data_IF_077435422991
#
_entry.id   IF_077435422991
#
_cell.length_a   1.000
_cell.length_b   1.000
_cell.length_c   1.000
_cell.angle_alpha   90.00
_cell.angle_beta   90.00
_cell.angle_gamma   90.00
#
_symmetry.space_group_name_H-M   'P 1'
#
loop_
_entity.id
_entity.type
_entity.pdbx_description
1 polymer ?
#
# COMPACT_ATOMS: atom_id res chain seq x y z
N UNK A 1 20.66 14.03 0.02
CA UNK A 1 20.35 12.96 -0.89
C UNK A 1 20.89 12.09 -0.20
N UNK A 2 20.42 10.83 -0.09
CA UNK A 2 21.13 9.72 0.37
C UNK A 2 21.99 8.69 -1.11
N UNK A 3 22.93 8.00 -0.73
CA UNK A 3 23.69 7.64 -1.78
C UNK A 3 22.86 6.38 -2.63
N UNK A 4 22.47 6.54 -3.75
CA UNK A 4 22.04 6.03 -4.44
C UNK A 4 22.66 4.74 -5.40
N UNK A 5 22.57 3.47 -5.09
CA UNK A 5 22.61 2.24 -5.42
C UNK A 5 22.00 2.01 -7.16
N UNK A 6 22.56 1.95 -7.96
CA UNK A 6 21.46 1.15 -9.11
C UNK A 6 22.55 0.02 -10.03
N UNK A 7 21.60 -1.25 -10.06
CA UNK A 7 22.09 -2.33 -10.44
C UNK A 7 21.03 -2.81 -11.85
N UNK A 8 22.16 -3.04 -12.78
CA UNK A 8 21.69 -3.06 -13.97
C UNK A 8 22.25 -4.45 -14.64
N UNK A 9 21.76 -4.67 -15.76
CA UNK A 9 22.10 -5.95 -16.40
C UNK A 9 23.02 -5.99 -17.35
N UNK A 10 22.98 -5.11 -18.07
CA UNK A 10 23.49 -4.45 -19.41
C UNK A 10 23.58 -3.53 -19.09
N UNK A 11 25.46 -2.77 -20.26
CA UNK A 11 25.85 -1.92 -20.73
C UNK A 11 24.79 -0.56 -20.82
N UNK A 12 23.82 -1.38 -22.25
CA UNK A 12 23.01 -0.59 -22.29
C UNK A 12 21.92 0.36 -21.49
N UNK A 13 21.72 -0.66 -20.70
CA UNK A 13 20.19 -0.08 -19.42
C UNK A 13 20.83 0.80 -17.91
N UNK A 14 22.44 0.60 -18.09
CA UNK A 14 23.22 1.49 -17.66
C UNK A 14 23.18 2.68 -18.14
N UNK A 15 23.50 3.13 -19.45
CA UNK A 15 23.26 4.40 -20.03
C UNK A 15 21.93 4.80 -20.07
N UNK A 16 21.42 3.82 -20.34
CA UNK A 16 19.61 4.71 -20.42
C UNK A 16 19.22 5.24 -18.92
N UNK A 17 19.63 4.42 -17.74
CA UNK A 17 19.50 4.80 -16.68
C UNK A 17 20.31 6.15 -16.10
N UNK A 18 21.20 6.10 -16.72
CA UNK A 18 21.81 7.75 -15.96
C UNK A 18 21.79 8.39 -16.89
N UNK A 19 21.33 8.80 -17.84
CA UNK A 19 20.71 9.79 -19.14
C UNK A 19 19.55 10.30 -18.10
N UNK A 20 17.98 9.36 -18.46
CA UNK A 20 17.00 9.86 -17.94
C UNK A 20 17.42 10.06 -16.33
N UNK A 21 18.37 9.34 -15.38
CA UNK A 21 18.72 9.91 -14.12
C UNK A 21 19.18 11.28 -13.95
N UNK A 22 19.74 11.57 -14.82
CA UNK A 22 20.77 13.16 -15.39
C UNK A 22 19.43 14.20 -16.07
N UNK A 23 18.41 13.71 -16.36
CA UNK A 23 17.65 15.19 -17.03
C UNK A 23 16.61 15.27 -15.85
N UNK A 24 16.29 13.89 -15.00
CA UNK A 24 15.49 14.40 -13.52
C UNK A 24 15.90 14.98 -12.65
N UNK A 25 17.23 15.24 -12.16
CA UNK A 25 17.99 15.63 -11.35
C UNK A 25 18.29 17.07 -11.89
N UNK A 26 18.33 17.50 -13.06
CA UNK A 26 18.76 18.71 -13.81
C UNK A 26 17.29 19.35 -13.66
N UNK A 27 16.07 18.66 -13.87
CA UNK A 27 14.60 19.44 -13.60
C UNK A 27 14.50 19.66 -12.53
N UNK A 28 15.34 19.09 -10.99
CA UNK A 28 15.05 19.33 -10.05
C UNK A 28 16.15 20.62 -9.66
N UNK A 29 16.79 21.07 -10.74
CA UNK A 29 17.80 22.10 -10.28
C UNK A 29 19.06 21.39 -9.45
N UNK A 30 19.57 20.47 -9.55
CA UNK A 30 20.53 19.98 -8.79
C UNK A 30 21.59 18.87 -9.90
N UNK A 31 22.47 18.82 -9.75
CA UNK A 31 23.89 18.04 -10.36
C UNK A 31 23.83 16.84 -9.70
N UNK A 32 24.43 15.52 -10.36
CA UNK A 32 25.29 14.54 -9.61
C UNK A 32 26.59 15.03 -9.81
N UNK A 33 27.06 14.73 -9.02
CA UNK A 33 28.89 14.71 -9.16
C UNK A 33 29.57 13.51 -9.49
N UNK A 34 30.21 12.96 -10.58
CA UNK A 34 30.43 11.93 -11.31
C UNK A 34 31.81 11.30 -10.46
N UNK A 35 33.09 12.33 -9.85
CA UNK A 35 33.96 12.10 -8.61
C UNK A 35 33.60 11.78 -8.09
N UNK A 36 32.48 11.98 -7.11
CA UNK A 36 31.87 11.49 -6.10
C UNK A 36 30.81 10.10 -6.18
N UNK A 37 30.66 9.70 -7.65
CA UNK A 37 30.07 8.29 -7.69
C UNK A 37 31.06 6.97 -8.32
N UNK A 38 30.79 5.86 -8.19
CA UNK A 38 31.75 4.81 -8.05
C UNK A 38 30.82 3.45 -8.97
N UNK A 39 31.68 3.05 -10.50
CA UNK A 39 30.85 2.18 -10.71
C UNK A 39 31.70 0.57 -11.03
N UNK A 40 31.13 -0.52 -11.02
CA UNK A 40 31.64 -1.44 -10.82
C UNK A 40 30.88 -2.34 -12.08
N UNK A 41 31.87 -3.17 -12.75
CA UNK A 41 31.12 -3.39 -14.07
C UNK A 41 31.81 -5.54 -13.97
N UNK A 42 31.02 -6.31 -14.02
CA UNK A 42 31.39 -7.82 -14.30
C UNK A 42 30.87 -8.40 -15.45
N UNK A 43 31.82 -9.01 -15.64
CA UNK A 43 31.31 -9.73 -16.80
C UNK A 43 32.25 -11.13 -17.02
N UNK A 44 31.22 -12.19 -16.99
CA UNK A 44 31.78 -13.60 -16.60
C UNK A 44 32.90 -13.74 -15.91
N UNK A 45 31.91 -13.44 -14.24
CA UNK A 45 32.71 -13.01 -12.69
C UNK A 45 33.86 -12.37 -12.85
N UNK A 46 34.49 -11.85 -13.72
CA UNK A 46 35.51 -11.11 -13.75
C UNK A 46 35.32 -9.34 -13.94
N UNK A 47 36.02 -8.62 -12.98
CA UNK A 47 36.09 -7.35 -13.21
C UNK A 47 36.64 -6.83 -14.69
N UNK A 48 35.55 -5.67 -15.51
CA UNK A 48 35.88 -5.08 -16.56
C UNK A 48 35.94 -3.92 -16.34
N UNK A 49 36.82 -3.08 -17.06
CA UNK A 49 37.07 -1.77 -17.02
C UNK A 49 36.28 -1.31 -18.16
N UNK A 50 34.82 -0.89 -18.08
CA UNK A 50 33.77 -0.49 -18.17
C UNK A 50 33.62 1.11 -17.63
N UNK A 51 33.91 1.82 -18.09
CA UNK A 51 33.40 3.44 -18.00
C UNK A 51 32.05 3.55 -18.38
N UNK A 52 31.34 4.45 -17.51
CA UNK A 52 30.53 5.30 -18.06
C UNK A 52 30.57 6.22 -17.34
N UNK A 53 29.45 7.58 -18.26
CA UNK A 53 29.47 8.82 -18.02
C UNK A 53 28.00 9.40 -17.99
N UNK A 54 28.12 10.35 -16.87
CA UNK A 54 27.27 11.60 -16.77
C UNK A 54 27.23 12.47 -17.16
N UNK A 55 26.34 13.30 -18.06
CA UNK A 55 27.01 14.04 -19.31
C UNK A 55 27.99 13.83 -19.81
N UNK A 56 29.68 14.93 -19.80
CA UNK A 56 30.53 14.48 -20.38
C UNK A 56 31.68 14.27 -19.01
N UNK A 57 31.56 14.06 -18.01
CA UNK A 57 32.15 13.71 -17.26
C UNK A 57 32.14 11.98 -16.98
N UNK A 58 33.07 11.37 -16.59
CA UNK A 58 33.43 9.76 -16.86
C UNK A 58 33.11 9.46 -14.85
N UNK A 59 32.61 8.26 -14.56
CA UNK A 59 32.68 7.88 -13.68
C UNK A 59 33.53 6.80 -13.45
N UNK A 60 34.74 7.12 -12.19
CA UNK A 60 35.48 6.60 -11.59
C UNK A 60 35.28 4.86 -11.74
N UNK A 61 35.99 4.11 -11.73
CA UNK A 61 35.77 2.85 -11.29
C UNK A 61 36.23 2.33 -10.14
N UNK A 62 35.19 1.50 -9.34
CA UNK A 62 35.91 0.99 -8.28
C UNK A 62 37.44 0.59 -7.71
N UNK A 63 38.28 0.26 -9.52
CA UNK A 63 39.80 -0.32 -9.48
C UNK A 63 40.41 0.89 -9.29
N UNK A 64 40.26 2.08 -9.79
CA UNK A 64 40.50 3.08 -9.68
C UNK A 64 40.98 3.77 -8.62
N UNK A 65 39.31 4.24 -8.02
CA UNK A 65 38.87 4.75 -6.56
C UNK A 65 38.16 4.12 -5.68
N UNK A 66 38.80 3.27 -4.91
CA UNK A 66 38.14 2.40 -4.02
C UNK A 66 36.50 3.29 -3.39
N UNK A 67 35.61 2.58 -3.72
CA UNK A 67 34.24 3.09 -2.58
C UNK A 67 33.90 2.91 -1.05
N UNK A 68 33.86 3.69 -0.71
CA UNK A 68 33.70 3.41 0.88
C UNK A 68 31.80 3.64 1.10
N UNK A 69 31.20 2.43 1.40
CA UNK A 69 29.37 1.96 1.00
C UNK A 69 29.16 1.65 3.01
N UNK A 70 28.38 2.33 3.66
CA UNK A 70 28.28 1.76 5.07
C UNK A 70 29.57 0.74 5.97
N UNK A 71 30.35 1.88 5.64
CA UNK A 71 31.67 1.98 6.71
C UNK A 71 32.85 0.40 6.09
N UNK A 72 32.16 -0.05 5.09
CA UNK A 72 33.14 -0.89 4.13
C UNK A 72 33.72 -0.43 3.48
N UNK A 73 34.99 -0.53 3.43
CA UNK A 73 35.81 -0.39 2.02
C UNK A 73 35.39 -1.46 0.80
N UNK A 74 35.21 -1.24 -0.23
CA UNK A 74 35.43 -1.85 -2.02
C UNK A 74 36.23 -1.76 -2.69
N UNK A 75 36.98 -2.50 -2.97
CA UNK A 75 38.10 -2.26 -3.87
C UNK A 75 38.05 -3.20 -4.99
N UNK A 76 39.05 -3.49 -5.80
CA UNK A 76 39.07 -4.11 -7.15
C UNK A 76 39.39 -5.84 -6.45
N UNK A 77 39.32 -6.10 -4.89
CA UNK A 77 39.51 -7.76 -4.47
C UNK A 77 38.16 -8.26 -4.09
N UNK A 78 37.30 -7.44 -3.79
CA UNK A 78 35.96 -7.73 -3.34
C UNK A 78 35.92 -8.55 -2.07
N UNK A 79 37.78 -8.64 -1.41
CA UNK A 79 37.35 -9.64 -0.38
C UNK A 79 37.45 -9.04 1.19
N UNK A 80 36.17 -9.39 1.95
CA UNK A 80 35.88 -9.09 3.43
C UNK A 80 36.35 -9.17 4.55
N UNK A 81 37.58 -10.17 4.07
CA UNK A 81 38.45 -11.08 4.86
C UNK A 81 40.03 -10.27 5.57
N UNK A 82 40.25 -9.38 4.88
CA UNK A 82 41.09 -8.72 4.98
C UNK A 82 41.77 -7.94 6.81
N UNK A 83 42.70 -8.34 7.02
CA UNK A 83 42.91 -7.35 8.27
C UNK A 83 42.96 -5.84 8.46
N UNK A 84 43.49 -5.95 6.87
CA UNK A 84 43.49 -4.23 6.95
C UNK A 84 42.10 -3.56 7.08
N UNK A 85 41.32 -3.74 7.00
CA UNK A 85 39.60 -3.93 6.76
C UNK A 85 39.38 -3.80 8.38
N UNK A 86 39.58 -4.95 8.78
CA UNK A 86 39.39 -5.02 10.79
C UNK A 86 39.99 -4.58 10.94
N UNK A 87 41.26 -3.85 11.37
CA UNK A 87 41.67 -3.27 12.35
C UNK A 87 41.74 -1.45 11.54
N UNK A 88 41.23 -0.87 10.32
CA UNK A 88 41.06 -0.13 9.59
C UNK A 88 39.88 0.16 9.96
N UNK A 89 39.01 -0.42 10.66
CA UNK A 89 37.68 0.31 11.06
C UNK A 89 37.22 2.03 11.23
N UNK A 90 36.80 2.99 10.13
CA UNK A 90 37.23 3.82 9.90
C UNK A 90 35.95 4.85 10.96
N UNK A 91 36.02 5.52 11.04
CA UNK A 91 34.97 6.86 11.70
C UNK A 91 34.00 5.94 11.09
N UNK A 92 32.55 5.94 10.87
CA UNK A 92 31.59 6.29 9.75
C UNK A 92 31.34 7.65 9.52
N UNK A 93 31.92 8.21 8.94
CA UNK A 93 31.28 9.83 8.77
C UNK A 93 29.24 9.32 8.28
N UNK A 94 28.94 9.04 9.15
CA UNK A 94 27.39 9.19 8.79
C UNK A 94 26.90 10.62 9.78
N UNK A 95 26.24 11.27 9.14
CA UNK A 95 25.59 13.10 9.54
C UNK A 95 25.47 12.50 10.55
N UNK A 96 25.34 14.17 11.32
CA UNK A 96 24.84 14.22 12.65
C UNK A 96 23.85 13.92 13.13
N UNK A 97 23.17 12.91 12.60
CA UNK A 97 21.80 12.30 13.37
C UNK A 97 22.04 11.08 13.89
N UNK A 98 22.95 10.29 13.15
CA UNK A 98 22.95 8.65 12.98
C UNK A 98 24.47 7.56 13.39
N UNK A 99 24.55 7.73 14.38
CA UNK A 99 25.71 6.88 14.74
C UNK A 99 25.80 5.14 14.23
N UNK A 100 26.27 4.30 13.85
CA UNK A 100 26.07 2.98 13.65
C UNK A 100 26.74 2.24 14.50
N UNK A 101 27.40 3.05 15.29
CA UNK A 101 28.43 1.87 16.14
C UNK A 101 27.09 1.82 17.48
N UNK A 102 26.72 3.15 17.84
CA UNK A 102 25.72 3.38 18.64
C UNK A 102 24.10 2.20 18.48
N UNK A 103 23.77 2.43 17.27
CA UNK A 103 22.57 1.88 16.81
C UNK A 103 22.71 0.25 16.90
N UNK A 104 24.28 -0.07 16.48
CA UNK A 104 24.32 -1.43 16.48
C UNK A 104 24.94 -2.33 18.20
N UNK A 105 25.05 -1.13 18.61
CA UNK A 105 24.91 -1.54 20.14
C UNK A 105 23.82 -1.79 20.58
N UNK A 106 23.07 -0.72 20.41
CA UNK A 106 21.69 -0.79 21.08
C UNK A 106 20.51 -1.84 20.60
N UNK A 107 20.70 -2.01 19.26
CA UNK A 107 20.31 -3.33 18.44
C UNK A 107 20.63 -4.85 19.63
N UNK A 108 21.75 -4.92 19.36
CA UNK A 108 22.25 -6.37 19.92
C UNK A 108 22.18 -6.67 21.59
N UNK A 109 21.87 -4.80 22.39
CA UNK A 109 21.54 -5.03 23.43
C UNK A 109 19.96 -5.61 23.30
N UNK A 110 19.46 -4.91 22.91
CA UNK A 110 17.96 -5.61 22.50
C UNK A 110 17.26 -6.98 22.41
N UNK A 111 18.15 -7.25 21.59
CA UNK A 111 18.24 -8.45 20.70
C UNK A 111 18.72 -9.46 22.18
N UNK A 112 19.49 -9.18 22.95
CA UNK A 112 19.98 -9.66 24.11
C UNK A 112 18.84 -9.76 24.93
N UNK A 113 18.01 -8.79 25.35
CA UNK A 113 17.12 -8.50 26.48
C UNK A 113 15.89 -9.72 25.90
N UNK A 114 15.53 -9.35 24.28
CA UNK A 114 14.54 -10.66 24.42
C UNK A 114 14.96 -11.44 23.90
N UNK A 115 16.25 -12.20 24.31
CA UNK A 115 16.58 -13.76 24.58
C UNK A 115 16.21 -13.66 26.16
N UNK A 116 16.27 -12.81 26.83
CA UNK A 116 15.50 -13.16 28.56
C UNK A 116 14.59 -12.63 28.36
N UNK A 117 13.59 -11.98 27.84
CA UNK A 117 11.79 -11.95 28.05
C UNK A 117 11.51 -13.00 27.52
N UNK A 118 12.29 -13.80 26.29
CA UNK A 118 11.54 -14.73 25.49
C UNK A 118 10.66 -14.42 24.84
N UNK A 119 9.59 -15.22 23.83
CA UNK A 119 8.82 -14.91 23.11
C UNK A 119 7.33 -14.30 23.46
N UNK A 120 7.17 -13.49 23.22
CA UNK A 120 5.48 -12.96 23.73
C UNK A 120 4.76 -13.33 22.06
N UNK A 121 3.80 -13.55 22.81
CA UNK A 121 2.61 -13.78 21.55
C UNK A 121 2.44 -12.38 20.87
N UNK A 122 2.45 -12.63 19.56
CA UNK A 122 2.01 -11.05 18.81
C UNK A 122 0.59 -11.56 18.32
N UNK A 123 -0.69 -11.13 18.77
CA UNK A 123 -1.82 -11.09 17.94
C UNK A 123 -2.43 -12.10 19.02
N UNK A 124 -3.30 -12.88 18.17
CA UNK A 124 -4.56 -13.94 18.21
C UNK A 124 -4.50 -15.45 18.09
N UNK A 125 -2.94 -15.51 17.83
CA UNK A 125 -2.02 -16.69 17.09
C UNK A 125 -1.84 -17.37 18.65
N UNK A 126 -1.88 -18.65 18.94
CA UNK A 126 -1.43 -19.54 20.03
C UNK A 126 0.16 -19.21 20.43
N UNK A 127 0.46 -19.19 21.57
CA UNK A 127 2.09 -19.87 21.57
C UNK A 127 2.55 -20.88 21.13
N UNK A 128 3.58 -20.13 20.11
CA UNK A 128 4.15 -21.12 19.12
C UNK A 128 3.96 -20.97 17.58
N UNK A 129 3.31 -20.27 17.89
CA UNK A 129 2.78 -19.85 15.87
C UNK A 129 3.58 -18.98 15.00
N UNK A 130 4.12 -19.19 14.96
CA UNK A 130 4.92 -18.36 13.22
C UNK A 130 6.17 -19.47 13.32
N UNK A 131 7.01 -18.40 11.78
CA UNK A 131 8.22 -18.82 11.12
C UNK A 131 9.49 -18.82 13.21
N UNK A 132 9.88 -19.55 13.29
CA UNK A 132 11.15 -19.39 14.36
C UNK A 132 12.03 -18.48 14.21
N UNK A 133 11.84 -17.24 13.93
CA UNK A 133 12.72 -16.30 14.01
C UNK A 133 14.27 -17.30 15.53
N UNK A 134 15.72 -17.61 14.45
CA UNK A 134 16.07 -17.80 15.67
C UNK A 134 17.02 -17.04 17.11
N UNK A 135 16.57 -17.61 18.12
CA UNK A 135 17.27 -16.55 19.45
C UNK A 135 18.49 -16.02 18.70
N UNK A 136 18.72 -15.26 19.94
CA UNK A 136 19.88 -14.32 19.36
C UNK A 136 21.18 -15.15 19.88
N UNK A 137 21.04 -16.13 21.03
CA UNK A 137 21.82 -16.99 21.27
C UNK A 137 22.46 -18.14 20.85
N UNK A 138 21.43 -18.73 20.01
CA UNK A 138 21.28 -19.99 19.30
C UNK A 138 21.82 -19.26 17.71
N UNK A 139 21.82 -17.88 17.39
CA UNK A 139 21.62 -17.51 15.80
C UNK A 139 23.33 -17.99 15.53
N UNK A 140 23.72 -18.25 14.11
CA UNK A 140 24.75 -18.23 13.48
C UNK A 140 25.34 -16.61 12.81
N UNK A 141 26.44 -16.52 13.05
CA UNK A 141 27.06 -15.19 12.39
C UNK A 141 26.67 -14.56 11.73
N UNK A 142 25.66 -15.11 10.55
CA UNK A 142 24.96 -14.77 9.52
C UNK A 142 23.64 -14.38 9.97
N UNK A 143 22.97 -15.33 10.44
CA UNK A 143 21.79 -14.87 11.11
C UNK A 143 21.93 -13.43 12.12
N UNK A 144 22.88 -13.22 12.83
CA UNK A 144 23.05 -12.14 14.04
C UNK A 144 22.94 -11.14 13.04
N UNK A 145 23.89 -11.14 12.08
CA UNK A 145 23.84 -10.06 11.29
C UNK A 145 21.92 -9.60 10.93
N UNK A 146 21.85 -10.75 10.06
CA UNK A 146 20.26 -10.05 10.06
C UNK A 146 19.41 -9.62 11.24
N UNK A 147 19.72 -10.37 12.01
CA UNK A 147 18.97 -9.90 13.26
C UNK A 147 19.40 -8.68 13.80
N UNK A 148 20.50 -8.13 13.54
CA UNK A 148 20.72 -6.45 14.03
C UNK A 148 20.20 -5.51 12.76
N UNK A 149 20.44 -5.82 11.37
CA UNK A 149 19.62 -4.99 10.70
C UNK A 149 18.25 -4.95 10.65
N UNK A 150 17.58 -6.08 11.17
CA UNK A 150 16.19 -6.14 11.37
C UNK A 150 15.92 -5.31 12.19
N UNK A 151 16.90 -5.34 13.48
CA UNK A 151 16.25 -4.52 15.00
C UNK A 151 16.51 -3.40 14.72
N UNK A 152 17.61 -2.90 14.46
CA UNK A 152 17.86 -1.61 14.05
C UNK A 152 16.55 -0.39 12.84
N UNK A 153 15.96 -1.80 11.99
CA UNK A 153 15.40 -0.72 10.93
C UNK A 153 13.83 -0.63 11.80
N UNK A 154 13.74 -2.06 12.54
CA UNK A 154 12.82 -1.70 13.80
C UNK A 154 12.42 -0.47 14.66
N UNK A 155 13.41 -0.03 15.20
CA UNK A 155 13.87 0.86 16.24
C UNK A 155 13.56 2.03 15.66
N UNK A 156 14.05 2.37 14.41
CA UNK A 156 14.17 3.25 13.59
C UNK A 156 12.53 4.14 12.88
N UNK A 157 12.17 2.71 12.99
CA UNK A 157 10.63 2.86 12.25
C UNK A 157 9.82 3.20 13.93
N UNK A 158 9.88 2.70 14.70
CA UNK A 158 9.24 3.14 15.92
C UNK A 158 9.62 4.76 16.43
N UNK A 159 10.47 5.05 16.38
CA UNK A 159 11.27 6.46 16.26
C UNK A 159 10.66 7.65 15.27
N UNK A 160 10.38 6.80 14.00
CA UNK A 160 9.24 7.59 12.94
C UNK A 160 8.11 7.21 13.53
N UNK A 161 7.42 6.51 13.94
CA UNK A 161 5.93 6.30 14.29
C UNK A 161 5.93 7.68 15.65
N UNK A 162 6.73 7.63 16.73
CA UNK A 162 6.83 7.97 18.03
C UNK A 162 6.47 9.55 17.48
N UNK A 163 7.56 10.24 16.43
CA UNK A 163 7.55 11.42 15.86
C UNK A 163 6.14 11.53 15.09
N UNK A 164 5.60 10.76 14.05
CA UNK A 164 4.57 10.73 13.75
C UNK A 164 3.21 10.91 14.38
N UNK A 165 3.18 10.92 14.92
CA UNK A 165 2.56 10.03 16.48
C UNK A 165 2.22 11.83 17.34
N UNK A 166 3.28 12.56 17.36
CA UNK A 166 3.74 13.68 18.06
C UNK A 166 2.87 14.83 17.14
N UNK A 167 3.03 14.63 16.05
CA UNK A 167 2.18 15.28 15.10
C UNK A 167 1.17 15.85 14.85
N UNK A 168 0.29 16.82 15.80
CA UNK A 168 -1.23 16.54 15.98
C UNK A 168 -1.79 16.73 14.43
N UNK A 169 -1.28 17.18 13.07
CA UNK A 169 -1.83 17.57 12.29
C UNK A 169 -1.42 16.52 10.87
N UNK A 170 -0.42 16.70 10.52
CA UNK A 170 0.59 15.45 9.73
C UNK A 170 0.93 14.42 10.54
N UNK A 171 0.91 13.92 11.34
CA UNK A 171 0.66 12.51 12.15
C UNK A 171 -0.94 11.90 12.42
N UNK A 172 -1.83 12.57 11.53
CA UNK A 172 -3.53 12.49 11.66
C UNK A 172 -3.37 10.83 11.12
N UNK A 173 -2.70 10.59 10.00
CA UNK A 173 -2.60 9.00 9.46
C UNK A 173 -2.48 8.11 10.66
N UNK A 174 -1.89 8.37 11.24
CA UNK A 174 -1.78 7.18 12.29
C UNK A 174 -3.07 6.67 13.51
N UNK A 175 -3.68 7.56 13.00
CA UNK A 175 -5.01 7.34 14.25
C UNK A 175 -6.02 6.88 13.00
N UNK A 176 -6.06 6.66 11.76
CA UNK A 176 -7.15 6.05 10.79
C UNK A 176 -7.50 4.52 11.11
N UNK A 177 -8.09 4.35 11.75
CA UNK A 177 -9.02 2.67 12.06
C UNK A 177 -9.78 2.68 10.87
N UNK A 178 -9.68 1.42 10.37
CA UNK A 178 -10.56 0.19 9.06
C UNK A 178 -9.74 1.27 8.07
N UNK A 179 -8.95 1.87 7.83
CA UNK A 179 -8.28 2.15 6.35
C UNK A 179 -7.02 1.21 5.53
N UNK A 180 -7.18 1.17 4.90
CA UNK A 180 -5.64 0.75 3.99
C UNK A 180 -5.09 0.91 3.92
N UNK A 181 -3.67 0.32 3.94
CA UNK A 181 -2.13 1.28 3.93
C UNK A 181 -2.45 0.85 2.70
N UNK A 182 -1.76 2.36 2.05
CA UNK A 182 -1.82 2.49 0.67
C UNK A 182 -0.26 2.45 0.64
N UNK A 183 -0.14 1.48 -0.58
CA UNK A 183 1.80 0.98 -0.73
C UNK A 183 1.72 1.67 -2.44
N UNK A 184 2.60 2.45 -2.13
CA UNK A 184 3.31 2.78 -3.81
C UNK A 184 3.99 2.47 -3.72
N UNK A 185 4.32 1.59 -4.77
CA UNK A 185 5.77 0.97 -5.19
C UNK A 185 6.70 1.85 -6.13
N UNK A 186 7.62 1.68 -5.76
CA UNK A 186 8.87 2.60 -6.63
C UNK A 186 8.40 3.04 -8.09
N UNK A 187 8.00 1.67 -8.96
CA UNK A 187 7.70 1.62 -10.29
C UNK A 187 6.43 2.50 -10.44
N UNK A 188 5.25 2.73 -9.41
CA UNK A 188 4.04 3.09 -9.36
C UNK A 188 4.88 4.78 -9.32
N UNK A 189 5.22 5.10 -8.59
CA UNK A 189 5.82 6.13 -8.47
C UNK A 189 6.96 7.26 -9.49
N UNK A 190 7.68 6.35 -9.97
CA UNK A 190 8.57 6.82 -11.15
C UNK A 190 7.62 7.04 -12.35
N UNK A 191 6.56 6.31 -12.45
CA UNK A 191 5.54 6.21 -13.77
C UNK A 191 4.13 7.82 -13.41
N UNK A 192 4.25 7.87 -11.97
CA UNK A 192 3.49 8.87 -11.82
C UNK A 192 3.89 10.33 -12.17
N UNK A 193 2.84 10.76 -12.65
CA UNK A 193 3.03 12.52 -13.05
C UNK A 193 3.39 13.38 -11.98
N UNK A 194 4.14 14.30 -11.86
CA UNK A 194 5.02 14.75 -10.60
C UNK A 194 4.02 15.83 -9.66
N UNK A 195 2.96 16.06 -10.49
CA UNK A 195 1.79 16.46 -9.60
C UNK A 195 0.56 16.38 -8.93
N UNK A 196 0.65 14.79 -9.42
CA UNK A 196 -0.09 13.80 -8.78
C UNK A 196 0.87 13.16 -7.38
N UNK A 197 1.82 12.99 -7.85
CA UNK A 197 2.67 12.10 -6.55
C UNK A 197 2.85 13.20 -5.64
N UNK A 198 3.15 14.76 -5.69
CA UNK A 198 3.29 15.49 -4.66
C UNK A 198 1.63 15.90 -4.49
N UNK A 199 0.18 16.05 -4.88
CA UNK A 199 -1.04 15.89 -4.52
C UNK A 199 -1.04 14.98 -3.39
N UNK A 200 -0.74 13.47 -3.72
CA UNK A 200 -1.15 12.63 -3.22
C UNK A 200 -0.12 12.57 -1.71
N UNK A 201 0.88 12.77 -1.66
CA UNK A 201 1.70 12.89 -0.38
C UNK A 201 1.09 14.18 0.38
N UNK A 202 0.69 15.08 -0.15
CA UNK A 202 0.46 16.37 0.68
C UNK A 202 -0.83 15.82 1.02
N UNK A 203 -1.85 15.59 0.34
CA UNK A 203 -3.55 15.20 0.90
C UNK A 203 -2.76 13.93 2.30
N UNK A 204 -2.13 13.14 2.05
CA UNK A 204 -1.85 12.13 3.19
C UNK A 204 -1.74 12.80 4.16
N UNK A 205 -0.69 14.19 4.43
CA UNK A 205 -0.40 15.18 5.67
C UNK A 205 -1.00 16.28 5.91
N UNK A 206 -1.59 16.00 4.90
CA UNK A 206 -2.47 17.66 5.57
C UNK A 206 -1.53 18.87 4.98
N UNK A 207 -1.32 18.78 4.15
CA UNK A 207 -0.12 20.32 4.01
C UNK A 207 -0.49 20.59 2.37
N UNK A 208 -2.15 20.21 1.83
CA UNK A 208 -2.17 20.80 0.66
C UNK A 208 -2.68 22.34 1.23
N UNK A 209 -2.03 23.24 -0.35
CA UNK A 209 -1.95 24.55 -0.22
C UNK A 209 -3.80 25.32 0.37
N UNK A 210 -4.88 24.59 0.90
CA UNK A 210 -5.83 25.29 1.47
C UNK A 210 -5.60 26.69 1.55
N UNK A 211 -6.53 27.56 1.81
CA UNK A 211 -6.95 28.57 2.20
C UNK A 211 -6.18 28.83 4.19
N UNK A 212 -6.92 27.90 4.88
CA UNK A 212 -5.95 28.14 6.60
C UNK A 212 -4.31 27.47 6.24
N UNK A 213 -4.05 26.65 5.11
CA UNK A 213 -2.39 26.38 5.01
C UNK A 213 -1.65 27.84 4.61
N UNK A 214 -2.42 28.17 3.60
CA UNK A 214 -1.64 29.77 3.05
C UNK A 214 -1.75 30.49 4.16
N UNK A 215 -2.34 30.71 5.15
CA UNK A 215 -2.67 31.69 5.79
C UNK A 215 -1.70 31.35 7.08
N UNK A 216 -1.64 29.85 7.31
CA UNK A 216 -0.13 29.84 8.28
C UNK A 216 1.04 29.97 7.61
N UNK A 217 1.36 29.98 6.63
CA UNK A 217 2.70 29.74 6.24
C UNK A 217 2.86 30.74 5.13
N UNK A 218 2.01 31.99 4.76
CA UNK A 218 2.51 32.65 4.28
C UNK A 218 1.58 34.08 4.85
N UNK A 219 0.08 34.03 5.54
CA UNK A 219 -0.61 35.45 5.98
C UNK A 219 -1.35 35.70 5.64
N UNK A 220 -1.57 34.85 4.23
CA UNK A 220 -3.18 35.12 3.19
C UNK A 220 -4.22 34.60 4.23
N UNK A 221 -5.50 35.00 3.19
CA UNK A 221 -6.86 35.11 3.60
C UNK A 221 -7.12 33.24 4.48
N UNK A 222 -7.55 33.41 5.24
CA UNK A 222 -7.86 31.60 5.43
C UNK A 222 -9.22 30.97 5.39
N UNK A 223 -10.28 32.53 4.42
CA UNK A 223 -11.36 32.16 4.57
C UNK A 223 -12.21 31.37 3.17
N UNK A 224 -12.86 30.36 2.91
CA UNK A 224 -13.05 29.55 1.81
C UNK A 224 -13.78 30.64 0.80
N UNK A 225 -13.35 30.22 -0.71
CA UNK A 225 -14.03 31.10 -1.19
C UNK A 225 -15.67 31.23 -2.06
N UNK A 226 -16.02 29.98 -1.18
CA UNK A 226 -17.42 29.93 -1.52
C UNK A 226 -18.58 29.90 -0.32
N UNK A 227 -17.96 30.23 0.94
CA UNK A 227 -18.35 30.44 2.21
C UNK A 227 -17.73 31.19 3.22
N UNK A 228 -18.07 31.64 4.12
CA UNK A 228 -17.25 32.65 5.10
C UNK A 228 -16.62 31.67 6.21
N UNK A 229 -16.37 30.46 6.00
CA UNK A 229 -15.56 29.74 7.30
C UNK A 229 -14.57 29.52 6.84
N UNK A 230 -13.79 29.55 7.56
CA UNK A 230 -12.25 28.77 7.04
C UNK A 230 -11.98 28.03 6.32
N UNK A 231 -11.22 27.64 5.66
CA UNK A 231 -10.83 26.53 4.53
C UNK A 231 -9.91 26.07 4.93
N UNK A 232 -10.15 24.83 5.94
CA UNK A 232 -9.04 24.15 6.35
C UNK A 232 -9.53 22.73 4.73
N UNK A 233 -8.70 21.47 4.83
CA UNK A 233 -8.65 21.07 3.69
C UNK A 233 -9.64 20.32 3.97
N UNK A 234 -10.31 19.37 5.00
CA UNK A 234 -11.22 19.06 5.50
C UNK A 234 -12.75 19.60 5.64
N UNK A 235 -12.45 21.22 5.60
CA UNK A 235 -13.70 22.14 5.10
C UNK A 235 -14.23 21.46 3.87
N UNK A 236 -13.15 21.83 2.75
CA UNK A 236 -13.28 22.25 1.56
C UNK A 236 -13.58 20.82 0.80
N UNK A 237 -13.48 19.51 1.44
CA UNK A 237 -13.14 17.83 0.93
C UNK A 237 -14.70 17.65 1.24
N UNK A 238 -15.44 17.60 2.69
CA UNK A 238 -16.31 17.43 3.47
C UNK A 238 -17.63 18.22 4.43
N UNK A 239 -17.07 19.58 4.51
CA UNK A 239 -17.36 19.78 5.35
C UNK A 239 -18.23 21.86 4.56
N UNK A 240 -18.38 22.26 3.90
CA UNK A 240 -18.70 23.20 3.09
C UNK A 240 -19.98 22.73 2.41
N UNK A 241 -21.29 23.80 3.33
CA UNK A 241 -22.60 23.71 2.67
C UNK A 241 -22.67 24.19 1.75
N UNK A 242 -21.86 25.28 1.20
CA UNK A 242 -22.06 25.66 -0.34
C UNK A 242 -21.68 24.78 -1.32
N UNK A 243 -20.25 23.90 -1.12
CA UNK A 243 -19.87 22.87 -2.17
C UNK A 243 -20.58 21.96 -1.92
N UNK A 244 -21.50 20.90 -0.52
CA UNK A 244 -22.51 20.42 -1.10
C UNK A 244 -23.93 20.84 -1.47
N UNK A 245 -24.45 22.04 -1.32
CA UNK A 245 -25.29 22.27 -2.05
C UNK A 245 -25.50 22.37 -3.85
N UNK A 246 -23.95 23.06 -4.25
CA UNK A 246 -23.54 22.99 -5.43
C UNK A 246 -23.31 20.95 -6.32
N UNK A 247 -23.51 20.46 -5.27
CA UNK A 247 -23.43 19.01 -5.72
C UNK A 247 -21.96 18.64 -6.15
N UNK A 248 -20.55 18.92 -5.42
CA UNK A 248 -19.14 18.95 -5.55
C UNK A 248 -18.91 17.73 -5.19
N UNK A 249 -20.02 16.91 -3.72
CA UNK A 249 -19.76 15.58 -3.31
C UNK A 249 -20.07 14.87 -3.96
N UNK A 250 -21.32 14.83 -4.12
CA UNK A 250 -22.09 14.30 -5.51
C UNK A 250 -21.15 13.81 -6.48
N UNK A 251 -20.65 14.54 -7.43
CA UNK A 251 -20.00 14.56 -8.14
C UNK A 251 -18.61 13.49 -8.03
N UNK A 252 -18.05 14.17 -6.93
CA UNK A 252 -16.78 13.41 -6.80
C UNK A 252 -17.56 11.87 -6.23
N UNK A 253 -18.41 11.79 -5.41
CA UNK A 253 -19.32 10.25 -4.67
C UNK A 253 -19.75 9.55 -6.19
N UNK A 254 -19.62 10.27 -7.32
CA UNK A 254 -20.66 9.25 -8.46
C UNK A 254 -19.37 8.89 -9.44
N UNK A 255 -18.01 9.73 -9.09
CA UNK A 255 -17.20 9.25 -9.65
C UNK A 255 -16.08 7.70 -9.17
N UNK A 256 -15.94 7.85 -7.71
CA UNK A 256 -15.66 6.78 -6.87
C UNK A 256 -16.79 5.70 -7.39
N UNK A 257 -17.93 5.98 -7.30
CA UNK A 257 -19.31 4.86 -7.72
C UNK A 257 -18.71 3.97 -9.18
N UNK A 258 -18.51 5.24 -9.77
CA UNK A 258 -18.21 5.02 -11.05
C UNK A 258 -16.94 3.88 -11.75
N UNK A 259 -16.19 4.10 -10.64
CA UNK A 259 -14.80 3.23 -10.82
C UNK A 259 -14.84 1.62 -9.68
N UNK A 260 -15.75 1.92 -8.82
CA UNK A 260 -16.43 0.47 -8.32
C UNK A 260 -16.80 -0.24 -9.07
N UNK A 261 -18.21 0.60 -9.74
CA UNK A 261 -19.35 -0.22 -10.68
C UNK A 261 -18.20 -1.03 -11.94
N UNK A 262 -17.36 -0.09 -12.29
CA UNK A 262 -16.28 -0.89 -13.91
C UNK A 262 -15.62 -1.86 -13.64
N UNK A 263 -15.53 -1.94 -11.76
CA UNK A 263 -14.55 -3.22 -11.78
C UNK A 263 -15.48 -4.40 -11.47
N UNK A 264 -16.38 -4.34 -10.69
CA UNK A 264 -16.96 -4.85 -10.73
C UNK A 264 -18.15 -6.15 -11.61
N UNK A 265 -18.21 -4.73 -12.75
CA UNK A 265 -18.73 -4.98 -14.07
C UNK A 265 -18.29 -6.21 -14.62
N UNK A 266 -16.89 -5.56 -15.30
CA UNK A 266 -15.87 -6.23 -15.47
C UNK A 266 -15.83 -7.55 -14.83
N UNK A 267 -15.77 -7.81 -13.44
CA UNK A 267 -16.71 -9.27 -12.81
C UNK A 267 -17.21 -9.68 -13.13
N UNK A 268 -18.00 -9.27 -12.84
CA UNK A 268 -19.35 -9.91 -13.09
C UNK A 268 -19.69 -10.68 -14.77
N UNK A 269 -19.31 -10.14 -15.85
CA UNK A 269 -19.18 -10.47 -16.78
C UNK A 269 -18.11 -11.66 -17.27
N UNK A 270 -16.75 -11.60 -16.89
CA UNK A 270 -15.93 -12.76 -16.82
C UNK A 270 -16.57 -13.71 -16.20
N UNK A 271 -17.40 -13.86 -14.95
CA UNK A 271 -17.65 -14.79 -14.30
C UNK A 271 -18.87 -15.43 -14.55
N UNK A 272 -20.24 -14.49 -15.44
CA UNK A 272 -21.27 -14.98 -16.33
C UNK A 272 -20.67 -15.97 -17.57
N UNK A 273 -19.36 -15.30 -18.42
CA UNK A 273 -18.91 -15.72 -19.29
C UNK A 273 -18.34 -17.84 -18.77
N UNK A 274 -17.92 -18.08 -17.52
CA UNK A 274 -17.49 -19.26 -17.21
C UNK A 274 -18.44 -20.42 -17.51
N UNK A 275 -17.74 -21.63 -17.57
CA UNK A 275 -19.04 -22.58 -18.06
C UNK A 275 -20.10 -22.79 -16.88
N UNK A 276 -21.08 -23.23 -16.81
CA UNK A 276 -22.05 -23.56 -15.47
C UNK A 276 -21.37 -24.36 -14.59
N UNK A 277 -21.37 -24.01 -13.46
CA UNK A 277 -20.60 -24.86 -12.08
C UNK A 277 -21.16 -26.06 -12.30
N UNK A 278 -20.34 -26.92 -11.55
CA UNK A 278 -20.02 -28.33 -11.56
C UNK A 278 -21.54 -28.89 -10.05
N UNK A 279 -22.28 -29.03 -10.96
CA UNK A 279 -23.04 -29.62 -9.44
C UNK A 279 -22.90 -31.01 -8.62
N UNK A 280 -21.21 -31.64 -8.88
CA UNK A 280 -20.65 -32.74 -8.31
C UNK A 280 -19.60 -32.17 -7.64
N UNK A 281 -19.60 -32.58 -6.43
CA UNK A 281 -18.65 -32.69 -5.26
C UNK A 281 -17.70 -33.71 -6.18
N UNK A 282 -16.37 -33.06 -6.66
CA UNK A 282 -15.10 -33.85 -7.51
C UNK A 282 -14.76 -34.74 -5.72
N UNK A 283 -15.55 -35.79 -5.34
CA UNK A 283 -14.97 -37.30 -4.85
C UNK A 283 -13.59 -37.40 -5.46
N UNK A 284 -12.39 -37.03 -4.71
CA UNK A 284 -10.77 -37.28 -5.28
C UNK A 284 -10.90 -38.77 -4.60
N UNK A 285 -10.87 -39.64 -5.56
CA UNK A 285 -10.51 -41.43 -5.12
C UNK A 285 -9.32 -41.30 -4.64
N UNK A 286 -8.97 -41.68 -3.19
CA UNK A 286 -7.51 -41.59 -3.04
C UNK A 286 -7.33 -43.26 -3.12
N UNK A 287 -6.01 -43.39 -3.58
CA UNK A 287 -5.76 -44.83 -3.80
C UNK A 287 -5.31 -45.27 -1.92
N UNK A 288 -5.97 -46.29 -1.68
CA UNK A 288 -4.78 -47.24 -0.73
C UNK A 288 -3.49 -47.13 -0.70
N UNK A 289 -2.91 -46.64 0.73
CA UNK A 289 -1.46 -46.49 0.83
C UNK A 289 -1.00 -45.65 -0.17
N UNK A 290 -1.96 -44.43 -0.37
CA UNK A 290 -1.01 -43.23 -0.97
C UNK A 290 -1.38 -41.95 -0.43
N UNK A 291 -0.08 -41.48 0.84
CA UNK A 291 0.44 -40.12 1.26
C UNK A 291 -0.82 -39.28 1.59
N UNK A 292 -1.31 -38.94 2.40
CA UNK A 292 -2.52 -37.62 2.33
C UNK A 292 -1.72 -36.63 0.97
N UNK A 293 -2.11 -36.50 -0.01
CA UNK A 293 -1.92 -35.09 -0.97
C UNK A 293 -2.68 -33.76 -0.31
N UNK A 294 -1.63 -33.42 0.79
CA UNK A 294 -1.98 -31.91 1.33
C UNK A 294 -2.78 -31.28 0.74
N UNK A 295 -4.16 -31.33 0.57
CA UNK A 295 -5.15 -30.65 0.00
C UNK A 295 -4.77 -28.57 -0.11
N UNK A 296 -3.78 -28.20 -0.54
CA UNK A 296 -3.51 -26.78 -0.59
C UNK A 296 -4.92 -26.32 -1.30
N UNK A 297 -6.18 -25.82 -0.48
CA UNK A 297 -7.18 -25.55 -0.91
C UNK A 297 -6.92 -24.03 -1.40
N UNK A 298 -6.49 -23.96 -2.90
CA UNK A 298 -6.96 -23.01 -3.55
C UNK A 298 -8.13 -22.28 -3.62
N UNK A 299 -7.87 -21.52 -2.92
CA UNK A 299 -9.28 -20.89 -2.44
C UNK A 299 -9.73 -20.38 -3.92
N UNK A 300 -11.23 -20.99 -4.57
CA UNK A 300 -11.73 -20.66 -5.86
C UNK A 300 -11.81 -19.16 -6.28
N UNK A 301 -10.57 -19.01 -7.17
CA UNK A 301 -10.65 -17.75 -8.21
C UNK A 301 -11.35 -16.63 -8.48
N UNK A 302 -13.05 -17.41 -8.26
CA UNK A 302 -13.98 -16.75 -8.81
C UNK A 302 -14.73 -16.24 -7.36
N UNK A 303 -14.02 -16.14 -5.86
CA UNK A 303 -14.68 -15.97 -4.91
C UNK A 303 -16.41 -16.10 -4.98
N UNK A 304 -17.29 -15.68 -3.89
CA UNK A 304 -18.47 -15.78 -3.88
C UNK A 304 -19.58 -15.68 -5.32
N UNK A 305 -18.59 -15.26 -6.18
CA UNK A 305 -19.88 -15.03 -7.08
C UNK A 305 -19.43 -16.31 -8.22
N UNK A 306 -18.60 -17.36 -7.56
CA UNK A 306 -18.63 -18.70 -8.62
C UNK A 306 -19.40 -19.47 -8.15
N UNK A 307 -20.40 -19.46 -7.63
CA UNK A 307 -21.87 -20.54 -7.93
C UNK A 307 -22.89 -19.98 -8.69
N UNK A 308 -22.82 -18.91 -9.42
CA UNK A 308 -24.10 -18.41 -10.39
C UNK A 308 -23.17 -17.80 -11.67
N UNK A 309 -23.68 -17.86 -12.71
CA UNK A 309 -23.61 -17.32 -13.81
C UNK A 309 -24.72 -16.63 -14.51
N UNK A 310 -25.39 -16.26 -13.78
CA UNK A 310 -26.71 -15.09 -13.87
C UNK A 310 -26.69 -13.91 -12.86
N UNK A 311 -24.91 -13.79 -12.79
CA UNK A 311 -25.59 -12.24 -12.24
C UNK A 311 -25.82 -11.13 -12.62
N UNK A 312 -26.59 -10.40 -12.08
CA UNK A 312 -27.14 -8.82 -12.38
C UNK A 312 -26.38 -7.93 -11.95
N UNK A 313 -26.26 -6.61 -12.15
CA UNK A 313 -25.58 -5.73 -11.25
C UNK A 313 -26.53 -4.30 -11.97
N UNK A 314 -26.91 -3.57 -11.19
CA UNK A 314 -27.22 -1.85 -11.17
C UNK A 314 -26.72 -1.58 -10.26
N UNK A 315 -26.21 0.00 -10.73
CA UNK A 315 -25.47 1.48 -10.04
C UNK A 315 -26.36 2.49 -10.05
N UNK A 316 -26.70 3.24 -9.45
CA UNK A 316 -27.20 4.37 -9.01
C UNK A 316 -26.15 5.45 -9.84
N UNK A 317 -25.68 5.35 -11.04
CA UNK A 317 -25.23 6.61 -11.91
C UNK A 317 -26.42 6.98 -13.05
N UNK A 318 -26.37 7.98 -13.40
CA UNK A 318 -26.78 9.25 -14.50
C UNK A 318 -28.84 8.52 -14.24
N UNK A 319 -28.87 7.62 -14.43
CA UNK A 319 -30.00 7.11 -14.31
C UNK A 319 -30.54 6.38 -12.89
N UNK A 320 -31.49 6.82 -12.74
CA UNK A 320 -32.45 6.88 -11.07
C UNK A 320 -32.37 5.23 -10.84
N UNK A 321 -31.83 4.22 -10.04
CA UNK A 321 -31.69 2.93 -9.87
C UNK A 321 -32.90 2.63 -8.97
N UNK A 322 -33.90 1.94 -10.05
CA UNK A 322 -34.94 0.88 -9.16
C UNK A 322 -34.42 -0.21 -8.67
N UNK A 323 -34.75 -0.55 -7.68
CA UNK A 323 -34.11 -1.82 -7.00
C UNK A 323 -35.69 -2.96 -7.17
N UNK A 324 -34.66 -4.26 -7.96
CA UNK A 324 -35.15 -5.39 -8.76
C UNK A 324 -36.81 -5.49 -7.06
N UNK A 325 -37.83 -5.53 -8.65
CA UNK A 325 -39.11 -6.31 -7.83
C UNK A 325 -39.20 -7.69 -7.65
N UNK A 326 -38.16 -8.18 -8.20
CA UNK A 326 -38.02 -9.93 -7.98
C UNK A 326 -37.37 -10.36 -6.73
N UNK A 327 -36.74 -9.14 -5.75
CA UNK A 327 -36.23 -9.19 -4.89
C UNK A 327 -37.08 -8.63 -3.64
N UNK A 328 -37.48 -7.53 -3.68
CA UNK A 328 -38.28 -6.91 -2.72
C UNK A 328 -38.75 -5.47 -3.15
N UNK A 329 -40.33 -5.11 -3.29
CA UNK A 329 -40.65 -4.09 -3.21
C UNK A 329 -40.50 -2.86 -2.51
N UNK A 330 -39.47 -1.80 -3.05
CA UNK A 330 -38.41 -0.87 -2.56
C UNK A 330 -38.60 0.62 -3.32
N UNK A 331 -38.92 1.84 -2.72
CA UNK A 331 -38.46 2.82 -3.47
C UNK A 331 -36.65 3.43 -2.90
N UNK A 332 -36.00 2.80 -2.03
CA UNK A 332 -34.79 2.49 -1.48
C UNK A 332 -34.03 2.72 -2.86
N UNK A 333 -33.12 3.56 -2.40
CA UNK A 333 -31.84 3.70 -3.73
C UNK A 333 -30.57 3.53 -3.51
N UNK A 334 -30.23 2.02 -3.03
CA UNK A 334 -29.00 1.65 -2.60
C UNK A 334 -27.64 2.43 -4.04
N UNK A 335 -26.79 2.33 -4.08
CA UNK A 335 -25.96 3.01 -4.70
C UNK A 335 -25.18 2.11 -5.81
N UNK A 336 -24.97 0.49 -5.34
CA UNK A 336 -24.80 -0.52 -6.35
C UNK A 336 -25.90 -1.93 -5.53
N UNK A 337 -26.36 -2.32 -6.98
CA UNK A 337 -27.07 -3.69 -6.20
C UNK A 337 -26.61 -4.80 -7.39
N UNK A 338 -26.03 -5.95 -6.44
CA UNK A 338 -25.77 -7.27 -8.06
C UNK A 338 -25.89 -8.62 -6.94
N UNK A 339 -27.05 -9.36 -7.65
CA UNK A 339 -27.95 -10.22 -7.23
C UNK A 339 -27.56 -11.38 -8.55
N UNK A 340 -28.44 -13.18 -7.72
CA UNK A 340 -28.20 -13.87 -9.33
C UNK A 340 -29.60 -14.09 -8.85
N UNK A 341 -30.26 -14.63 -9.29
CA UNK A 341 -31.90 -15.33 -9.86
C UNK A 341 -31.63 -16.76 -8.81
N UNK A 342 -30.80 -17.47 -9.63
CA UNK A 342 -30.28 -18.89 -9.18
C UNK A 342 -30.13 -19.55 -8.17
N UNK A 343 -29.04 -18.77 -7.18
CA UNK A 343 -28.92 -18.36 -6.01
C UNK A 343 -29.75 -17.93 -4.96
N UNK A 344 -30.82 -16.87 -5.74
CA UNK A 344 -31.64 -16.12 -4.71
C UNK A 344 -30.64 -15.30 -3.74
N UNK A 345 -29.57 -14.88 -4.16
CA UNK A 345 -28.32 -13.97 -3.29
C UNK A 345 -28.58 -12.65 -3.71
N UNK A 346 -28.36 -11.18 -2.78
CA UNK A 346 -28.63 -9.81 -3.37
C UNK A 346 -27.92 -9.35 -2.47
N UNK A 347 -26.49 -8.89 -3.18
CA UNK A 347 -25.89 -7.51 -2.37
C UNK A 347 -25.96 -6.44 -2.26
N UNK A 348 -26.24 -5.52 -1.49
CA UNK A 348 -26.70 -4.02 -1.28
C UNK A 348 -25.41 -3.23 -1.07
N UNK A 349 -25.23 -2.48 -1.82
CA UNK A 349 -23.83 -1.33 -1.65
C UNK A 349 -24.16 -0.25 -1.43
N UNK A 350 -23.92 0.33 -0.31
CA UNK A 350 -24.10 1.46 -0.18
C UNK A 350 -22.74 2.89 0.11
N UNK A 351 -22.33 3.15 -0.98
CA UNK A 351 -20.88 3.86 -0.69
C UNK A 351 -20.84 4.99 -0.15
N UNK A 352 -19.88 5.50 0.94
CA UNK A 352 -19.60 6.70 1.25
C UNK A 352 -18.17 7.51 0.92
N UNK A 353 -17.99 8.70 1.10
CA UNK A 353 -16.41 8.97 0.52
C UNK A 353 -16.63 9.99 1.90
N UNK A 354 -16.32 9.86 3.13
CA UNK A 354 -15.75 10.56 4.28
C UNK A 354 -14.00 10.71 4.57
N UNK A 355 -13.92 11.77 5.24
CA UNK A 355 -12.82 12.01 5.98
C UNK A 355 -12.58 10.46 6.97
N UNK A 356 -11.19 10.69 6.32
CA UNK A 356 -10.49 9.26 6.78
C UNK A 356 -10.17 9.11 8.10
N UNK A 357 -10.64 9.72 8.90
CA UNK A 357 -10.54 9.45 10.03
C UNK A 357 -12.44 9.24 10.76
N UNK A 358 -13.19 9.06 10.12
CA UNK A 358 -14.63 9.15 10.21
C UNK A 358 -14.69 7.81 9.35
N UNK A 359 -13.79 7.48 8.89
CA UNK A 359 -14.45 5.86 8.02
C UNK A 359 -15.35 5.21 8.84
N UNK A 360 -14.95 4.62 10.27
CA UNK A 360 -15.77 3.48 11.08
C UNK A 360 -17.19 4.38 11.47
N UNK A 361 -17.28 5.61 11.74
CA UNK A 361 -18.02 5.95 12.11
C UNK A 361 -19.64 6.52 10.79
N UNK A 362 -18.62 6.19 9.26
CA UNK A 362 -19.29 5.84 8.11
C UNK A 362 -20.03 4.95 8.09
N UNK A 363 -19.00 3.62 8.49
CA UNK A 363 -19.51 1.87 8.45
C UNK A 363 -20.72 1.87 9.23
N UNK A 364 -20.56 2.27 10.25
CA UNK A 364 -21.41 1.80 11.57
C UNK A 364 -22.94 2.54 11.55
N UNK A 365 -22.80 3.88 10.56
CA UNK A 365 -24.43 4.62 10.62
C UNK A 365 -25.16 4.10 9.84
N UNK A 366 -24.14 3.72 8.34
CA UNK A 366 -24.50 3.60 7.01
C UNK A 366 -25.31 2.03 7.09
N UNK A 367 -24.55 0.65 8.03
CA UNK A 367 -24.55 -0.66 8.08
C UNK A 367 -26.59 -0.76 8.69
N UNK A 368 -27.33 0.24 9.16
CA UNK A 368 -28.40 -0.10 9.26
C UNK A 368 -29.75 0.52 8.54
N UNK A 369 -28.79 1.24 7.38
CA UNK A 369 -29.71 2.20 6.84
C UNK A 369 -30.96 1.20 5.79
N UNK A 370 -30.14 0.12 5.23
CA UNK A 370 -30.89 -1.31 4.45
C UNK A 370 -31.15 -2.35 5.33
N UNK A 371 -31.21 -2.30 6.38
CA UNK A 371 -31.89 -3.32 7.79
C UNK A 371 -33.06 -3.83 7.25
N UNK A 372 -33.75 -3.43 7.35
CA UNK A 372 -35.33 -3.43 6.94
C UNK A 372 -35.11 -4.18 5.42
N UNK A 373 -34.95 -3.07 4.45
CA UNK A 373 -34.69 -3.90 3.03
C UNK A 373 -33.97 -5.63 3.07
N UNK A 374 -33.21 -5.34 3.55
CA UNK A 374 -32.38 -6.78 3.24
C UNK A 374 -33.49 -8.11 4.48
N UNK A 375 -34.20 -7.40 4.99
CA UNK A 375 -35.00 -8.44 6.00
C UNK A 375 -36.31 -8.88 5.37
N UNK A 376 -36.82 -7.56 4.33
CA UNK A 376 -37.92 -8.03 3.70
C UNK A 376 -37.53 -9.09 2.53
N UNK A 377 -36.15 -8.95 1.97
CA UNK A 377 -35.42 -9.77 0.97
C UNK A 377 -35.62 -11.21 1.54
N UNK A 378 -34.75 -11.31 2.67
CA UNK A 378 -34.88 -12.71 3.55
C UNK A 378 -36.02 -13.42 3.46
N UNK A 379 -37.32 -12.41 4.09
CA UNK A 379 -39.15 -13.13 3.98
C UNK A 379 -38.89 -13.59 2.64
N UNK A 380 -38.49 -12.69 1.25
CA UNK A 380 -39.07 -13.43 0.66
C UNK A 380 -37.66 -14.52 -0.01
N UNK A 381 -37.27 -15.44 0.70
CA UNK A 381 -36.22 -16.06 0.53
C UNK A 381 -34.86 -16.01 -0.23
N UNK A 382 -34.32 -15.09 -0.34
CA UNK A 382 -33.53 -14.57 -0.38
C UNK A 382 -32.49 -14.23 0.37
N UNK A 383 -31.06 -14.26 0.19
CA UNK A 383 -29.83 -14.25 0.83
C UNK A 383 -29.00 -12.95 0.75
N UNK A 384 -29.84 -11.84 1.68
CA UNK A 384 -29.35 -10.45 1.36
C UNK A 384 -28.66 -10.18 2.30
N UNK A 385 -27.38 -9.75 1.52
CA UNK A 385 -26.26 -8.80 2.34
C UNK A 385 -25.95 -7.31 2.59
N UNK A 386 -26.01 -6.51 3.23
CA UNK A 386 -26.30 -5.20 3.01
C UNK A 386 -23.90 -5.29 3.26
N UNK A 387 -23.83 -4.24 2.16
CA UNK A 387 -22.12 -4.20 2.40
C UNK A 387 -22.33 -2.60 2.80
N UNK A 388 -21.85 -1.56 3.43
CA UNK A 388 -21.42 -0.22 3.65
C UNK A 388 -19.97 -0.70 2.72
N UNK A 389 -19.83 0.52 1.95
CA UNK A 389 -18.26 0.48 1.50
C UNK A 389 -17.48 1.83 1.71
N UNK A 390 -16.40 2.31 1.95
CA UNK A 390 -15.74 3.51 2.22
C UNK A 390 -14.71 3.69 1.18
N UNK A 391 -14.63 4.98 0.83
CA UNK A 391 -13.59 5.33 0.39
C UNK A 391 -12.88 6.85 0.55
N UNK A 392 -12.30 7.10 1.49
CA UNK A 392 -11.77 8.23 1.92
C UNK A 392 -11.66 9.37 1.02
N UNK A 393 -11.88 10.72 1.23
CA UNK A 393 -11.48 11.94 -0.13
C UNK A 393 -10.68 11.97 -0.46
N UNK A 394 -9.52 11.75 0.40
CA UNK A 394 -7.57 11.91 -0.09
C UNK A 394 -7.49 11.05 -0.99
N UNK A 395 -8.20 9.99 -1.30
CA UNK A 395 -8.19 8.38 -1.73
C UNK A 395 -7.35 7.47 -1.11
N UNK A 396 -7.53 7.26 0.38
CA UNK A 396 -7.72 6.16 0.74
C UNK A 396 -8.96 4.88 1.01
N UNK A 397 -8.56 3.78 0.83
CA UNK A 397 -9.69 2.84 1.01
C UNK A 397 -9.75 1.96 2.07
N UNK A 398 -11.26 2.28 2.68
CA UNK A 398 -11.51 1.48 3.29
C UNK A 398 -11.43 -0.07 3.31
N UNK A 399 -11.10 -0.89 4.65
CA UNK A 399 -11.16 -2.75 4.43
C UNK A 399 -12.30 -2.98 4.46
N UNK A 400 -13.64 -2.17 4.32
CA UNK A 400 -15.03 -2.60 3.65
C UNK A 400 -15.03 -2.63 2.54
N UNK A 401 -14.02 -1.76 2.16
CA UNK A 401 -14.01 -2.16 0.38
C UNK A 401 -13.15 -2.92 0.00
N UNK A 402 -12.04 -3.08 0.49
CA UNK A 402 -11.57 -3.95 -0.03
C UNK A 402 -11.72 -5.30 0.62
N UNK A 403 -12.39 -5.70 1.68
CA UNK A 403 -13.20 -7.30 2.21
C UNK A 403 -14.50 -7.27 1.15
N UNK A 404 -15.07 -6.23 0.53
CA UNK A 404 -16.23 -6.92 -0.60
C UNK A 404 -15.61 -7.04 -2.03
N UNK A 405 -14.19 -6.31 -2.11
CA UNK A 405 -13.64 -6.29 -3.50
C UNK A 405 -13.61 -8.13 -3.37
N UNK A 406 -12.58 -8.76 -2.52
CA UNK A 406 -11.97 -10.02 -2.00
C UNK A 406 -13.06 -11.28 -2.13
N UNK A 407 -14.04 -10.72 -1.67
CA UNK A 407 -15.29 -11.71 -1.78
C UNK A 407 -16.04 -11.88 -3.02
N UNK A 408 -15.69 -10.42 -3.97
CA UNK A 408 -15.82 -10.70 -5.56
C UNK A 408 -15.32 -11.38 -6.25
N UNK A 409 -13.93 -11.78 -5.61
CA UNK A 409 -13.26 -12.40 -6.06
C UNK A 409 -12.05 -11.11 -7.26
N UNK A 410 -12.31 -9.68 -7.25
CA UNK A 410 -11.39 -9.05 -7.31
C UNK A 410 -9.63 -9.27 -6.32
N UNK A 411 -8.57 -9.71 -6.85
CA UNK A 411 -7.82 -9.35 -6.32
C UNK A 411 -6.66 -8.27 -6.99
N UNK A 412 -5.88 -7.88 -5.94
CA UNK A 412 -4.99 -6.80 -6.69
C UNK A 412 -4.16 -7.38 -7.82
N UNK A 413 -2.75 -6.55 -8.01
CA UNK A 413 -1.97 -7.61 -8.81
C UNK A 413 -0.74 -8.34 -7.75
N UNK A 414 -0.77 -7.43 -6.96
CA UNK A 414 -0.07 -8.24 -5.57
C UNK A 414 -0.40 -9.50 -4.83
N UNK A 415 -1.37 -9.68 -4.96
CA UNK A 415 -1.92 -11.16 -4.82
C UNK A 415 -2.53 -12.27 -5.54
N UNK A 416 -1.54 -11.85 -6.89
CA UNK A 416 -1.77 -13.34 -8.36
C UNK A 416 -0.66 -13.58 -8.22
#
# INVERSE_FOLDING_TARGET
MDDLTTLTTTKACTVRLLKKLQDNIELARMKIKPSKSRSISIVKGKLSDQRFLIGDEPIPTVSEKPVKSLGRWYDASLDSSDPFVAQAAPILATGRKWTPLEATKQAKAALKHRDIVGRVQHGRSGLGAGASTPAWNKATPFQRRKLVVQEVRQQEEAARCAKAVSQAKQGQWMTWEGVEKRKISWQELWEMEAFKASFTIRAAYDVLPSPKNLSQWYGEDPTCSLCPTPATLKHILVGCKTGLTQGRYTWRHNQVLQCLAAVMESRRMSVNALPPPSRRPATTFVREGGGQATLTTTRPETGQLGGARDWKMLADLGQKLRFPAEIATSNLRPDLVLWSASLKQVYIVELTVPWESAVEEAYERKKLRYADLAADAQQRGWKAKVCPVEVGCRGFVATSTSRLLREMGVRGKAHR
#
